data_IF_023567688139
#
_entry.id   IF_023567688139
#
_cell.length_a   1.000
_cell.length_b   1.000
_cell.length_c   1.000
_cell.angle_alpha   90.00
_cell.angle_beta   90.00
_cell.angle_gamma   90.00
#
_symmetry.space_group_name_H-M   'P 1'
#
loop_
_entity.id
_entity.type
_entity.pdbx_description
1 polymer ?
#
# COMPACT_ATOMS: atom_id res chain seq x y z
N UNK A 1 -41.47 121.66 7.62
CA UNK A 1 -40.86 122.14 6.59
C UNK A 1 -39.47 121.42 6.43
N UNK A 2 -39.16 120.89 5.55
CA UNK A 2 -38.03 120.68 5.01
C UNK A 2 -36.96 120.56 5.20
N UNK A 3 -35.17 120.25 5.19
CA UNK A 3 -35.36 119.35 4.00
C UNK A 3 -34.23 117.84 4.67
N UNK A 4 -34.42 117.01 3.70
CA UNK A 4 -33.61 115.61 3.90
C UNK A 4 -32.01 116.24 3.16
N UNK A 5 -31.42 115.37 3.77
CA UNK A 5 -29.67 115.16 3.20
C UNK A 5 -29.50 113.79 3.08
N UNK A 6 -29.29 113.36 1.36
CA UNK A 6 -28.95 112.25 1.32
C UNK A 6 -27.06 112.22 1.40
N UNK A 7 -26.78 111.07 1.88
CA UNK A 7 -24.92 110.35 1.60
C UNK A 7 -25.24 109.17 0.68
N UNK A 8 -24.62 108.82 0.08
CA UNK A 8 -23.91 108.00 -0.79
C UNK A 8 -23.43 106.62 -0.35
N UNK A 9 -23.75 105.88 -0.42
CA UNK A 9 -22.69 104.41 0.15
C UNK A 9 -21.63 104.60 -0.92
N UNK A 10 -20.44 104.05 0.35
CA UNK A 10 -19.11 103.54 -0.44
C UNK A 10 -19.80 102.19 -0.55
N UNK A 11 -19.93 101.22 -1.61
CA UNK A 11 -20.34 100.18 -2.03
C UNK A 11 -19.15 99.67 -3.29
N UNK A 12 -18.09 98.66 -3.16
CA UNK A 12 -17.64 98.91 -4.40
C UNK A 12 -16.12 98.67 -4.45
N UNK A 13 -15.05 99.08 -3.40
CA UNK A 13 -13.69 98.05 -3.35
C UNK A 13 -13.24 98.01 -2.19
N UNK A 14 -13.94 96.74 -1.66
CA UNK A 14 -13.96 96.13 -1.00
C UNK A 14 -13.92 94.60 -1.46
N UNK A 15 -14.59 94.06 -2.66
CA UNK A 15 -15.04 92.76 -3.03
C UNK A 15 -13.98 92.34 -4.46
N UNK A 16 -13.54 93.07 -5.19
CA UNK A 16 -12.56 93.52 -5.79
C UNK A 16 -11.01 93.27 -5.20
N UNK A 17 -10.79 93.59 -4.46
CA UNK A 17 -9.80 93.36 -3.27
C UNK A 17 -9.59 91.87 -2.75
N UNK A 18 -10.41 91.47 -2.06
CA UNK A 18 -11.06 90.44 -1.74
C UNK A 18 -11.06 89.15 -2.44
N UNK A 19 -11.62 88.93 -3.67
CA UNK A 19 -11.32 88.16 -4.84
C UNK A 19 -9.86 87.89 -5.29
N UNK A 20 -9.15 88.82 -5.49
CA UNK A 20 -7.47 88.57 -6.02
C UNK A 20 -6.83 87.73 -4.51
N UNK A 21 -6.70 88.30 -2.98
CA UNK A 21 -6.45 87.48 -2.37
C UNK A 21 -6.67 86.19 -2.04
N UNK A 22 -8.25 85.82 -2.46
CA UNK A 22 -8.57 84.37 -2.46
C UNK A 22 -8.50 83.58 -3.36
N UNK A 23 -7.63 84.01 -4.18
CA UNK A 23 -7.07 83.37 -5.45
C UNK A 23 -5.65 82.80 -5.14
N UNK A 24 -5.00 83.97 -4.42
CA UNK A 24 -3.32 83.31 -3.59
C UNK A 24 -3.48 82.55 -2.32
N UNK A 25 -4.65 82.78 -1.76
CA UNK A 25 -5.05 81.55 -0.65
C UNK A 25 -5.36 80.14 -1.25
N UNK A 26 -6.21 80.28 -2.57
CA UNK A 26 -6.40 78.81 -2.55
C UNK A 26 -5.24 78.43 -3.53
N UNK A 27 -4.59 79.29 -4.36
CA UNK A 27 -3.37 78.39 -4.84
C UNK A 27 -1.70 78.07 -3.31
N UNK A 28 -2.19 78.71 -2.41
CA UNK A 28 -1.47 78.23 -1.44
C UNK A 28 -1.63 77.35 -0.95
N UNK A 29 -3.00 76.92 -1.09
CA UNK A 29 -3.68 76.02 -0.12
C UNK A 29 -3.28 74.49 -1.06
N UNK A 30 -3.68 74.80 -2.10
CA UNK A 30 -3.89 73.60 -3.30
C UNK A 30 -1.57 73.30 -3.52
N UNK A 31 -1.21 74.60 -3.27
CA UNK A 31 0.29 74.09 -3.01
C UNK A 31 0.91 73.49 -1.78
N UNK A 32 0.07 73.92 -0.94
CA UNK A 32 0.73 72.93 0.52
C UNK A 32 0.03 71.16 0.44
N UNK A 33 -1.19 71.40 0.01
CA UNK A 33 -1.31 69.56 -0.38
C UNK A 33 -0.57 68.97 -0.78
N UNK A 34 -0.31 69.69 -2.39
CA UNK A 34 0.79 69.12 -3.12
C UNK A 34 1.87 68.28 -2.49
N UNK A 35 2.59 69.73 -1.58
CA UNK A 35 3.73 69.87 -1.10
C UNK A 35 3.59 68.25 -0.20
N UNK A 36 2.60 68.41 0.57
CA UNK A 36 2.34 67.20 1.81
C UNK A 36 2.28 66.19 1.41
N UNK A 37 1.62 66.07 -0.32
CA UNK A 37 1.49 65.00 -0.71
C UNK A 37 2.43 64.11 -1.18
N UNK A 38 3.31 65.27 -2.02
CA UNK A 38 5.07 64.60 -2.27
C UNK A 38 5.77 64.28 -1.15
N UNK A 39 5.83 64.95 -0.14
CA UNK A 39 6.37 64.62 1.19
C UNK A 39 6.17 62.92 1.36
N UNK A 40 4.75 62.85 1.44
CA UNK A 40 4.06 61.88 1.99
C UNK A 40 4.10 60.47 0.81
N UNK A 41 3.91 60.92 -0.28
CA UNK A 41 4.53 59.95 -1.29
C UNK A 41 6.36 59.31 -1.46
N UNK A 42 7.12 59.98 -0.69
CA UNK A 42 8.57 60.32 -0.97
C UNK A 42 8.91 59.56 0.19
N UNK A 43 7.93 59.83 1.61
CA UNK A 43 8.09 58.78 3.11
C UNK A 43 7.80 57.15 2.67
N UNK A 44 6.60 57.48 1.62
CA UNK A 44 5.85 55.65 1.62
C UNK A 44 7.04 55.49 0.10
N UNK A 45 7.28 55.91 0.02
CA UNK A 45 8.05 54.98 -1.63
C UNK A 45 9.89 55.03 -1.09
N UNK A 46 10.28 55.13 -0.29
CA UNK A 46 11.26 54.52 0.56
C UNK A 46 11.51 53.02 0.60
N UNK A 47 12.38 52.15 -0.33
CA UNK A 47 12.47 50.83 -0.05
C UNK A 47 12.73 50.57 1.51
N UNK A 48 11.83 49.84 1.92
CA UNK A 48 11.88 49.40 3.14
C UNK A 48 13.10 48.26 2.98
N UNK A 49 13.56 48.48 4.61
CA UNK A 49 14.94 47.60 4.46
C UNK A 49 14.86 46.19 4.40
N UNK A 50 15.62 45.13 3.10
CA UNK A 50 14.98 43.97 3.29
C UNK A 50 15.69 43.13 4.14
N UNK A 51 15.15 42.83 4.78
CA UNK A 51 15.58 41.89 6.83
C UNK A 51 15.96 40.63 6.17
N UNK A 52 16.91 39.58 6.20
CA UNK A 52 17.31 38.60 5.97
C UNK A 52 17.24 37.49 7.37
N UNK A 53 17.06 36.12 7.11
CA UNK A 53 16.83 35.92 7.98
C UNK A 53 18.62 35.27 8.03
N UNK A 54 19.01 35.02 8.98
CA UNK A 54 20.12 34.26 9.33
C UNK A 54 20.79 32.66 9.76
N UNK A 55 20.85 31.70 9.83
CA UNK A 55 21.18 30.47 9.91
C UNK A 55 22.74 29.97 10.19
N UNK A 56 22.83 29.93 11.42
CA UNK A 56 24.34 29.55 11.55
C UNK A 56 24.60 27.65 11.05
N UNK A 57 25.39 27.67 10.34
CA UNK A 57 25.77 25.40 10.08
C UNK A 57 25.42 24.50 11.15
N UNK A 58 25.16 23.77 11.16
CA UNK A 58 24.92 22.52 12.28
C UNK A 58 25.63 21.46 11.65
N UNK A 59 26.23 20.74 12.43
CA UNK A 59 26.35 19.31 12.49
C UNK A 59 25.59 18.29 12.76
N UNK A 60 24.70 17.76 11.56
CA UNK A 60 23.70 16.55 12.11
C UNK A 60 24.16 15.28 10.96
N UNK A 61 23.23 14.64 11.22
CA UNK A 61 23.06 13.25 10.27
C UNK A 61 21.49 13.96 9.52
N UNK A 62 22.18 13.46 8.04
CA UNK A 62 21.16 13.63 7.12
C UNK A 62 21.16 12.60 6.09
N UNK A 63 19.75 12.35 6.27
CA UNK A 63 19.00 11.69 5.51
C UNK A 63 18.03 11.80 4.40
N UNK A 64 18.05 11.06 2.77
CA UNK A 64 17.27 11.50 2.18
C UNK A 64 16.65 9.92 1.59
N UNK A 65 15.23 10.23 2.01
CA UNK A 65 14.35 9.21 2.30
C UNK A 65 13.07 10.03 0.93
N UNK A 66 12.57 8.41 0.80
CA UNK A 66 11.27 8.47 -0.12
C UNK A 66 10.55 7.84 0.58
N UNK A 67 9.10 8.01 0.43
CA UNK A 67 7.87 7.33 0.95
C UNK A 67 6.97 6.20 -0.03
N UNK A 68 6.91 5.00 0.67
CA UNK A 68 5.94 4.52 -0.62
C UNK A 68 4.67 3.79 0.34
N UNK A 69 3.62 3.83 -0.47
CA UNK A 69 2.20 3.53 0.37
C UNK A 69 1.92 2.04 0.10
N UNK A 70 1.47 1.19 0.97
CA UNK A 70 1.57 -0.15 0.74
C UNK A 70 0.49 -0.84 1.44
N UNK A 71 0.30 -2.07 1.78
CA UNK A 71 0.10 -2.91 2.50
C UNK A 71 0.69 -4.00 3.18
N UNK A 72 0.19 -4.34 4.37
CA UNK A 72 1.41 -5.33 5.36
C UNK A 72 0.41 -6.63 4.69
N UNK A 73 1.56 -7.72 4.13
CA UNK A 73 0.45 -9.18 3.48
C UNK A 73 1.64 -10.00 4.42
N UNK A 74 0.73 -11.30 4.49
CA UNK A 74 2.07 -12.65 4.69
C UNK A 74 2.48 -12.86 3.70
N UNK A 75 3.69 -13.49 4.12
CA UNK A 75 4.76 -13.65 2.56
C UNK A 75 4.11 -15.07 1.70
N UNK A 76 3.24 -15.89 2.17
CA UNK A 76 2.67 -17.13 1.88
C UNK A 76 1.54 -17.30 2.95
N UNK A 77 0.20 -16.96 1.39
CA UNK A 77 -1.10 -17.05 1.77
C UNK A 77 -1.66 -18.17 0.63
N UNK A 78 -2.71 -19.31 0.92
CA UNK A 78 -2.68 -19.96 0.42
C UNK A 78 -4.35 -20.48 0.26
N UNK A 79 -4.82 -20.04 -0.67
CA UNK A 79 -6.29 -20.22 -0.81
C UNK A 79 -6.65 -22.13 -0.65
N UNK A 80 -6.85 -22.14 0.06
CA UNK A 80 -7.83 -23.58 0.47
C UNK A 80 -9.12 -23.91 -0.38
N UNK A 81 -8.71 -24.77 -1.71
CA UNK A 81 -9.86 -25.31 -2.60
C UNK A 81 -10.43 -26.61 -2.49
N UNK A 82 -11.72 -27.28 -2.72
CA UNK A 82 -12.11 -28.57 -2.97
C UNK A 82 -11.65 -28.95 -3.74
N UNK A 83 -11.54 -30.82 -3.76
CA UNK A 83 -10.72 -31.54 -4.74
C UNK A 83 -11.92 -32.36 -5.58
N UNK A 84 -13.12 -31.98 -5.13
CA UNK A 84 -14.30 -32.21 -5.57
C UNK A 84 -15.68 -31.21 -5.52
N UNK A 85 -16.64 -31.05 -6.59
CA UNK A 85 -17.43 -30.85 -6.43
C UNK A 85 -18.55 -31.32 -5.51
N UNK A 86 -19.53 -30.55 -4.68
CA UNK A 86 -20.15 -30.46 -3.88
C UNK A 86 -20.92 -29.14 -3.41
N UNK A 87 -21.79 -29.91 -2.04
CA UNK A 87 -22.23 -28.87 -1.28
C UNK A 87 -21.44 -29.14 0.39
N UNK A 88 -21.31 -27.92 0.88
CA UNK A 88 -21.01 -28.10 2.23
C UNK A 88 -22.29 -28.11 3.25
N UNK A 89 -21.56 -29.01 3.71
CA UNK A 89 -22.04 -29.81 5.13
C UNK A 89 -21.81 -29.07 6.44
N UNK A 90 -20.41 -28.56 6.71
CA UNK A 90 -20.37 -28.77 7.91
C UNK A 90 -18.70 -27.69 8.03
N UNK A 91 -18.65 -26.32 8.71
CA UNK A 91 -17.88 -26.00 8.73
C UNK A 91 -17.20 -25.89 9.97
N UNK A 92 -16.13 -26.75 10.19
CA UNK A 92 -15.61 -27.14 11.71
C UNK A 92 -14.11 -25.85 12.12
N UNK A 93 -13.92 -25.07 11.24
CA UNK A 93 -12.63 -24.03 11.58
C UNK A 93 -13.15 -22.68 11.28
N UNK A 94 -13.52 -21.55 11.67
CA UNK A 94 -13.89 -20.00 11.34
C UNK A 94 -12.31 -19.11 11.16
N UNK A 95 -12.71 -17.96 10.65
CA UNK A 95 -11.72 -17.23 10.77
C UNK A 95 -11.21 -16.68 12.10
N UNK A 96 -9.61 -16.24 12.03
CA UNK A 96 -9.22 -16.05 13.43
C UNK A 96 -8.64 -17.06 14.23
N UNK A 97 -8.77 -18.21 13.52
CA UNK A 97 -8.66 -19.91 14.20
C UNK A 97 -7.00 -20.56 13.62
N UNK A 98 -6.36 -21.15 14.33
CA UNK A 98 -5.13 -21.43 13.94
C UNK A 98 -5.46 -22.75 13.47
N UNK A 99 -4.42 -23.49 12.12
CA UNK A 99 -4.63 -24.47 11.56
C UNK A 99 -3.47 -25.45 11.65
N UNK A 100 -3.20 -26.75 11.58
CA UNK A 100 -2.20 -27.32 11.11
C UNK A 100 -2.50 -28.29 9.97
N UNK A 101 -1.16 -28.16 9.31
CA UNK A 101 -1.34 -28.50 7.84
C UNK A 101 -1.91 -29.83 8.01
N UNK A 102 -2.94 -30.66 7.39
CA UNK A 102 -3.66 -31.86 7.16
C UNK A 102 -4.92 -31.48 8.34
N UNK A 103 -5.22 -30.03 8.94
CA UNK A 103 -6.60 -30.25 9.70
C UNK A 103 -7.29 -30.41 8.84
N UNK A 104 -8.58 -30.67 9.22
CA UNK A 104 -10.02 -30.05 8.25
C UNK A 104 -10.33 -29.39 8.57
N UNK A 105 -10.80 -28.49 8.04
CA UNK A 105 -11.07 -27.03 7.63
C UNK A 105 -12.95 -27.27 7.54
N UNK A 106 -13.51 -27.97 6.86
CA UNK A 106 -14.66 -28.16 6.16
C UNK A 106 -15.35 -29.39 6.02
N UNK A 107 -16.60 -29.77 5.87
CA UNK A 107 -17.04 -30.95 5.14
C UNK A 107 -17.71 -31.30 3.87
N UNK A 108 -17.51 -31.89 2.85
CA UNK A 108 -18.56 -31.50 1.23
C UNK A 108 -18.87 -32.73 1.30
N UNK A 109 -20.52 -32.08 0.81
CA UNK A 109 -21.45 -33.94 0.40
C UNK A 109 -21.32 -33.41 -1.15
N UNK A 110 -20.81 -34.49 -1.45
CA UNK A 110 -20.57 -34.62 -3.44
C UNK A 110 -22.25 -34.94 -3.78
N UNK A 111 -21.95 -33.94 -5.06
CA UNK A 111 -23.34 -34.01 -5.82
C UNK A 111 -23.07 -34.75 -7.22
N UNK A 112 -23.00 -36.10 -7.14
CA UNK A 112 -22.99 -36.72 -8.18
C UNK A 112 -23.69 -36.76 -9.63
N UNK A 113 -22.75 -36.46 -10.88
CA UNK A 113 -23.25 -36.41 -11.82
C UNK A 113 -24.15 -37.77 -12.41
N UNK A 114 -25.80 -37.88 -12.43
CA UNK A 114 -26.71 -38.88 -12.53
C UNK A 114 -26.12 -39.37 -14.08
N UNK A 115 -25.65 -39.47 -14.74
CA UNK A 115 -25.50 -40.09 -15.58
C UNK A 115 -23.67 -40.99 -15.35
N UNK A 116 -22.93 -40.61 -14.66
CA UNK A 116 -22.24 -40.94 -14.08
C UNK A 116 -22.35 -42.10 -13.08
N UNK A 117 -23.47 -41.78 -12.16
CA UNK A 117 -23.68 -42.97 -10.94
C UNK A 117 -24.23 -44.19 -12.20
N UNK A 118 -25.39 -43.44 -12.90
CA UNK A 118 -26.38 -44.59 -13.69
C UNK A 118 -25.26 -45.67 -14.24
N UNK A 119 -24.14 -45.41 -15.13
CA UNK A 119 -23.11 -45.78 -15.43
C UNK A 119 -22.30 -46.80 -14.92
N UNK A 120 -22.05 -46.20 -13.66
CA UNK A 120 -21.51 -46.72 -12.57
C UNK A 120 -22.13 -48.23 -12.08
N UNK A 121 -23.54 -47.63 -11.70
CA UNK A 121 -24.35 -48.49 -11.16
C UNK A 121 -24.63 -49.94 -12.09
N UNK A 122 -25.00 -49.89 -13.71
CA UNK A 122 -24.81 -50.59 -14.38
C UNK A 122 -23.86 -51.60 -14.90
N UNK A 123 -22.01 -50.99 -14.38
CA UNK A 123 -21.33 -51.65 -14.79
C UNK A 123 -21.17 -53.05 -13.13
N UNK A 124 -21.76 -52.00 -12.01
CA UNK A 124 -21.75 -53.14 -10.64
C UNK A 124 -23.03 -54.46 -11.25
N UNK A 125 -23.85 -53.93 -11.76
CA UNK A 125 -25.00 -55.43 -12.00
C UNK A 125 -24.10 -56.23 -12.60
N UNK A 126 -23.93 -55.55 -13.86
CA UNK A 126 -22.57 -56.45 -14.92
C UNK A 126 -21.78 -57.45 -14.30
N UNK A 127 -21.05 -56.65 -13.78
CA UNK A 127 -19.77 -57.72 -13.03
C UNK A 127 -20.30 -58.41 -12.33
N UNK A 128 -21.65 -58.35 -11.52
CA UNK A 128 -22.14 -59.28 -10.81
C UNK A 128 -22.64 -60.62 -11.31
N UNK A 129 -23.53 -60.29 -12.49
CA UNK A 129 -24.05 -61.39 -13.30
C UNK A 129 -22.44 -62.25 -13.75
N UNK A 130 -21.37 -61.57 -14.33
CA UNK A 130 -20.38 -62.49 -14.25
C UNK A 130 -20.13 -63.07 -13.55
N UNK A 131 -19.51 -62.53 -12.44
CA UNK A 131 -19.49 -62.90 -11.24
C UNK A 131 -20.23 -64.38 -10.87
N UNK A 132 -21.46 -64.44 -10.80
CA UNK A 132 -22.36 -65.29 -10.96
C UNK A 132 -22.51 -66.56 -11.75
N UNK A 133 -22.13 -65.97 -12.90
CA UNK A 133 -21.87 -67.16 -14.20
C UNK A 133 -20.53 -68.00 -13.68
N UNK A 134 -19.48 -67.09 -13.52
CA UNK A 134 -17.97 -67.75 -13.60
C UNK A 134 -18.27 -68.48 -11.77
N UNK A 135 -18.97 -68.65 -11.01
CA UNK A 135 -19.09 -69.05 -9.98
C UNK A 135 -20.17 -70.68 -10.19
N UNK A 136 -20.97 -70.37 -10.66
CA UNK A 136 -21.48 -71.75 -10.93
C UNK A 136 -20.50 -72.52 -11.65
N UNK A 137 -19.92 -71.93 -12.62
CA UNK A 137 -19.22 -72.99 -13.50
C UNK A 137 -17.99 -73.34 -12.41
N UNK A 138 -17.19 -72.79 -11.98
CA UNK A 138 -16.28 -72.89 -10.77
C UNK A 138 -16.44 -73.92 -9.97
N UNK A 139 -17.89 -74.04 -9.54
CA UNK A 139 -18.66 -75.05 -8.36
C UNK A 139 -18.58 -75.99 -9.13
N UNK A 140 -19.32 -76.24 -10.34
CA UNK A 140 -19.00 -77.08 -11.35
C UNK A 140 -18.04 -78.10 -11.69
N UNK A 141 -16.97 -77.59 -11.42
CA UNK A 141 -15.80 -77.97 -12.19
C UNK A 141 -14.88 -78.24 -11.18
N UNK A 142 -15.13 -77.55 -9.77
CA UNK A 142 -14.39 -78.18 -8.43
C UNK A 142 -15.51 -79.73 -7.98
N UNK A 143 -16.21 -80.03 -8.15
CA UNK A 143 -17.03 -80.58 -7.81
C UNK A 143 -16.56 -82.05 -9.08
N UNK A 144 -16.22 -81.72 -10.38
CA UNK A 144 -15.83 -82.72 -11.18
C UNK A 144 -14.29 -83.34 -10.97
N UNK A 145 -13.67 -82.16 -10.79
CA UNK A 145 -11.78 -82.10 -10.11
C UNK A 145 -11.85 -83.25 -8.99
N UNK A 146 -12.73 -82.99 -7.53
CA UNK A 146 -13.08 -83.61 -6.45
C UNK A 146 -13.36 -84.99 -7.06
N UNK A 147 -14.00 -85.42 -8.05
CA UNK A 147 -14.46 -86.69 -8.73
C UNK A 147 -12.74 -87.43 -9.25
N UNK A 148 -12.08 -86.53 -9.59
CA UNK A 148 -11.05 -86.69 -10.49
C UNK A 148 -11.34 -87.12 -11.91
N UNK A 149 -12.39 -86.62 -12.37
CA UNK A 149 -12.69 -86.09 -13.83
C UNK A 149 -12.36 -85.20 -14.78
N UNK A 150 -11.74 -84.63 -14.10
CA UNK A 150 -11.29 -83.16 -14.80
C UNK A 150 -9.35 -82.99 -14.53
N UNK A 151 -8.73 -82.41 -15.45
CA UNK A 151 -7.49 -82.22 -14.95
C UNK A 151 -7.63 -80.96 -14.12
N UNK A 152 -5.84 -81.27 -13.57
CA UNK A 152 -5.66 -79.84 -12.61
C UNK A 152 -5.64 -78.31 -13.55
N UNK A 153 -4.86 -78.11 -14.62
CA UNK A 153 -4.92 -77.05 -15.50
C UNK A 153 -6.28 -76.70 -15.88
N UNK A 154 -7.01 -77.38 -16.12
CA UNK A 154 -8.90 -77.09 -16.75
C UNK A 154 -9.28 -76.67 -14.97
N UNK A 155 -9.05 -77.08 -14.12
CA UNK A 155 -9.51 -76.58 -12.66
C UNK A 155 -9.35 -75.06 -12.50
N UNK A 156 -7.69 -75.52 -12.64
CA UNK A 156 -6.89 -74.13 -12.53
C UNK A 156 -7.59 -72.71 -12.87
N UNK A 157 -7.72 -72.86 -14.48
CA UNK A 157 -8.19 -72.00 -15.41
C UNK A 157 -9.29 -71.39 -15.00
N UNK A 158 -10.64 -72.39 -14.71
CA UNK A 158 -12.00 -71.85 -14.24
C UNK A 158 -11.72 -71.34 -12.50
N UNK A 159 -10.84 -71.94 -11.91
CA UNK A 159 -10.75 -70.89 -10.51
C UNK A 159 -10.17 -69.93 -11.17
N UNK A 160 -9.14 -69.23 -11.63
CA UNK A 160 -8.75 -68.11 -11.73
C UNK A 160 -9.39 -67.23 -12.77
N UNK A 161 -11.05 -67.59 -13.62
CA UNK A 161 -11.93 -66.81 -14.24
C UNK A 161 -12.86 -66.43 -12.99
N UNK A 162 -13.07 -67.41 -11.91
CA UNK A 162 -13.98 -66.91 -10.91
C UNK A 162 -13.08 -65.73 -9.65
N UNK A 163 -11.79 -65.73 -9.73
CA UNK A 163 -11.07 -65.05 -9.10
C UNK A 163 -11.07 -63.66 -9.83
N UNK A 164 -10.88 -63.50 -11.16
CA UNK A 164 -10.77 -62.00 -11.70
C UNK A 164 -11.84 -61.52 -11.76
N UNK A 165 -13.45 -62.50 -12.15
CA UNK A 165 -14.71 -62.20 -11.90
C UNK A 165 -15.16 -61.23 -10.55
N UNK A 166 -14.74 -61.81 -9.57
CA UNK A 166 -15.10 -61.61 -8.18
C UNK A 166 -14.18 -60.06 -7.88
N UNK A 167 -12.74 -60.21 -8.36
CA UNK A 167 -12.02 -58.82 -7.93
C UNK A 167 -12.93 -57.54 -9.05
N UNK A 168 -13.50 -57.91 -10.32
CA UNK A 168 -13.65 -56.91 -10.96
C UNK A 168 -15.59 -56.29 -10.37
N UNK A 169 -15.93 -57.56 -9.52
CA UNK A 169 -17.16 -56.46 -8.81
C UNK A 169 -16.53 -55.94 -7.50
N UNK A 170 -15.34 -56.19 -7.26
CA UNK A 170 -15.19 -54.95 -5.86
C UNK A 170 -14.44 -53.69 -6.59
N UNK A 171 -13.68 -54.24 -7.64
CA UNK A 171 -13.71 -52.38 -8.70
C UNK A 171 -14.63 -51.92 -8.47
N UNK A 172 -15.78 -52.56 -9.17
CA UNK A 172 -16.80 -52.34 -9.56
C UNK A 172 -17.64 -51.62 -8.47
N UNK A 173 -17.33 -51.51 -7.51
CA UNK A 173 -18.25 -51.14 -6.06
C UNK A 173 -17.50 -50.36 -5.73
N UNK A 174 -16.16 -50.27 -5.25
CA UNK A 174 -15.09 -49.42 -4.99
C UNK A 174 -15.48 -47.99 -6.12
N UNK A 175 -15.40 -47.95 -7.65
CA UNK A 175 -15.54 -47.42 -7.85
C UNK A 175 -17.27 -46.66 -8.26
N UNK A 176 -18.63 -47.24 -8.08
CA UNK A 176 -19.63 -47.05 -7.43
C UNK A 176 -19.26 -45.92 -6.12
N UNK A 177 -18.86 -46.63 -5.21
CA UNK A 177 -18.72 -45.88 -3.98
C UNK A 177 -18.52 -44.18 -4.23
N UNK A 178 -17.04 -44.25 -5.18
CA UNK A 178 -16.06 -42.59 -5.54
C UNK A 178 -17.01 -41.88 -6.07
N UNK A 179 -18.02 -42.52 -7.25
CA UNK A 179 -19.16 -41.98 -7.93
C UNK A 179 -20.27 -41.32 -7.10
N UNK A 180 -20.23 -41.76 -5.98
CA UNK A 180 -21.74 -41.95 -4.97
C UNK A 180 -21.09 -40.31 -3.94
N UNK A 181 -20.16 -40.88 -3.10
CA UNK A 181 -19.87 -40.47 -1.98
C UNK A 181 -18.71 -39.97 -1.92
N UNK A 182 -17.60 -40.03 -3.04
CA UNK A 182 -16.69 -38.89 -3.31
C UNK A 182 -15.00 -39.90 -2.53
N UNK A 183 -15.44 -41.18 -2.30
CA UNK A 183 -14.57 -41.78 -1.14
C UNK A 183 -14.62 -43.03 -1.71
N UNK A 184 -13.60 -43.96 -1.87
CA UNK A 184 -14.08 -45.66 -1.76
C UNK A 184 -13.69 -46.08 0.06
N UNK A 185 -14.40 -46.87 0.53
CA UNK A 185 -13.99 -47.44 1.48
C UNK A 185 -12.35 -48.22 2.12
N UNK A 186 -12.37 -48.53 0.85
CA UNK A 186 -10.48 -49.25 0.63
C UNK A 186 -9.74 -48.19 0.97
N UNK A 187 -10.14 -46.70 0.83
CA UNK A 187 -9.19 -45.80 0.92
C UNK A 187 -9.64 -44.20 1.76
N UNK A 188 -10.28 -44.96 2.60
CA UNK A 188 -11.14 -43.68 3.79
C UNK A 188 -10.21 -42.22 4.18
N UNK A 189 -9.21 -42.86 4.71
CA UNK A 189 -8.05 -41.65 4.68
C UNK A 189 -7.69 -41.02 3.79
N UNK A 190 -7.57 -40.90 2.42
CA UNK A 190 -7.28 -40.14 1.69
C UNK A 190 -8.98 -39.43 1.30
N UNK A 191 -9.76 -39.49 1.75
CA UNK A 191 -11.44 -38.71 1.51
C UNK A 191 -11.02 -37.41 0.47
N UNK A 192 -11.74 -37.20 -0.15
CA UNK A 192 -11.64 -36.08 -1.13
C UNK A 192 -13.10 -35.06 -0.48
N UNK A 193 -13.52 -36.02 0.19
CA UNK A 193 -14.66 -35.00 1.34
C UNK A 193 -14.42 -34.29 1.88
N UNK A 194 -13.23 -34.45 2.72
CA UNK A 194 -12.88 -33.49 4.30
C UNK A 194 -11.43 -32.61 3.56
N UNK A 195 -11.87 -31.47 3.32
CA UNK A 195 -11.60 -30.17 2.94
C UNK A 195 -10.43 -29.84 4.03
N UNK A 196 -9.25 -30.37 3.49
CA UNK A 196 -7.71 -30.01 4.66
C UNK A 196 -7.17 -28.78 4.58
N UNK A 197 -6.18 -27.97 5.36
CA UNK A 197 -5.48 -27.59 5.28
C UNK A 197 -3.80 -27.93 4.69
N UNK A 198 -3.44 -26.86 3.46
CA UNK A 198 -2.21 -27.52 3.10
C UNK A 198 -0.98 -26.76 3.53
N UNK A 199 -1.29 -25.98 4.60
CA UNK A 199 0.00 -25.15 5.68
C UNK A 199 -0.64 -25.20 6.87
N UNK A 200 0.22 -25.12 7.55
CA UNK A 200 0.15 -24.69 8.95
C UNK A 200 0.36 -23.09 9.20
N UNK A 201 -1.00 -22.70 9.52
CA UNK A 201 -1.53 -21.03 9.81
C UNK A 201 -2.53 -20.42 10.31
N UNK A 202 -2.82 -19.10 10.41
CA UNK A 202 -3.99 -18.45 10.68
C UNK A 202 -4.80 -18.44 9.27
N UNK A 203 -6.05 -18.99 9.66
CA UNK A 203 -7.47 -18.78 8.90
C UNK A 203 -8.07 -17.48 8.87
N UNK A 204 -7.52 -16.43 7.57
CA UNK A 204 -7.75 -15.27 7.39
C UNK A 204 -9.30 -15.19 7.28
N UNK A 205 -9.57 -15.60 6.53
CA UNK A 205 -10.91 -15.74 5.64
C UNK A 205 -11.95 -17.15 5.21
N UNK A 206 -13.04 -17.45 5.89
CA UNK A 206 -13.78 -18.12 5.13
C UNK A 206 -15.03 -17.93 4.48
N UNK A 207 -14.64 -17.54 2.77
CA UNK A 207 -16.00 -17.06 2.29
C UNK A 207 -17.48 -18.12 2.04
N UNK A 208 -17.31 -19.05 2.67
CA UNK A 208 -18.12 -19.74 2.16
C UNK A 208 -19.36 -19.74 3.71
N UNK A 209 -20.37 -20.73 3.57
CA UNK A 209 -21.47 -21.20 4.64
C UNK A 209 -21.58 -22.44 4.04
N UNK A 210 -22.24 -23.04 5.04
CA UNK A 210 -23.04 -24.42 5.46
C UNK A 210 -24.34 -24.64 4.24
N UNK A 211 -24.49 -25.50 3.69
CA UNK A 211 -25.85 -25.28 2.03
C UNK A 211 -24.82 -24.68 0.83
N UNK A 212 -23.38 -24.13 0.84
CA UNK A 212 -22.97 -23.66 -0.46
C UNK A 212 -22.79 -24.63 -1.40
N UNK A 213 -22.90 -24.62 -2.72
CA UNK A 213 -22.34 -25.49 -3.90
C UNK A 213 -20.77 -24.92 -3.72
N UNK A 214 -19.94 -25.51 -3.46
CA UNK A 214 -18.56 -25.41 -4.37
C UNK A 214 -18.26 -26.69 -5.40
N UNK A 215 -17.23 -25.97 -6.10
CA UNK A 215 -16.57 -26.40 -7.20
C UNK A 215 -14.85 -26.38 -7.64
N UNK A 216 -15.15 -27.57 -7.76
CA UNK A 216 -13.20 -28.14 -8.27
C UNK A 216 -12.74 -27.24 -8.74
N UNK A 217 -11.49 -26.93 -8.54
CA UNK A 217 -10.72 -26.06 -9.92
C UNK A 217 -10.19 -27.40 -11.15
N UNK A 218 -10.69 -26.39 -12.29
CA UNK A 218 -10.40 -27.13 -13.36
C UNK A 218 -9.09 -26.51 -14.72
N UNK A 219 -9.33 -26.30 -15.46
CA UNK A 219 -8.82 -25.07 -16.67
C UNK A 219 -9.42 -24.40 -17.16
N UNK A 220 -10.61 -24.30 -16.82
CA UNK A 220 -11.73 -23.30 -17.02
C UNK A 220 -12.06 -22.57 -15.54
N UNK A 221 -11.80 -22.76 -14.79
CA UNK A 221 -12.11 -22.45 -13.66
C UNK A 221 -11.51 -22.41 -12.49
N UNK A 222 -11.34 -21.79 -11.78
CA UNK A 222 -10.23 -21.68 -10.60
C UNK A 222 -10.80 -22.28 -9.20
N UNK A 223 -11.96 -23.01 -9.49
CA UNK A 223 -12.45 -23.34 -8.26
C UNK A 223 -12.95 -22.32 -7.08
N UNK A 224 -13.79 -23.08 -6.22
CA UNK A 224 -14.18 -22.13 -5.14
C UNK A 224 -13.51 -21.87 -4.12
N UNK A 225 -12.92 -20.95 -3.59
CA UNK A 225 -11.72 -20.81 -2.48
C UNK A 225 -12.91 -21.35 -1.13
N UNK A 226 -12.76 -22.30 -0.49
CA UNK A 226 -13.05 -22.66 0.90
C UNK A 226 -12.65 -21.96 1.88
N UNK A 227 -11.22 -21.53 2.34
CA UNK A 227 -10.67 -21.01 3.19
C UNK A 227 -9.12 -20.21 2.86
N UNK A 228 -9.08 -19.17 2.96
CA UNK A 228 -7.51 -18.66 2.99
C UNK A 228 -6.58 -18.66 4.01
N UNK A 229 -5.62 -19.26 4.31
CA UNK A 229 -4.35 -19.65 5.36
C UNK A 229 -3.26 -19.13 5.07
N UNK A 230 -2.67 -18.08 6.30
CA UNK A 230 -1.46 -17.82 5.60
C UNK A 230 -0.59 -17.44 7.27
N UNK A 231 0.65 -17.97 6.93
CA UNK A 231 1.85 -17.90 8.08
C UNK A 231 1.95 -16.14 8.40
N UNK A 232 1.15 -15.71 9.60
CA UNK A 232 1.28 -14.47 10.37
C UNK A 232 2.82 -13.89 10.61
N UNK A 233 3.58 -14.97 11.28
CA UNK A 233 4.48 -14.69 11.76
C UNK A 233 6.01 -14.64 10.88
N UNK A 234 5.19 -14.53 9.27
CA UNK A 234 6.35 -14.57 8.24
C UNK A 234 5.40 -13.41 7.26
N UNK A 235 5.45 -11.83 7.94
CA UNK A 235 4.96 -10.75 7.31
C UNK A 235 5.68 -10.02 6.16
N UNK A 236 5.64 -9.44 5.39
CA UNK A 236 5.91 -8.44 4.22
C UNK A 236 5.02 -7.48 4.06
N UNK A 237 6.13 -6.19 4.04
CA UNK A 237 4.85 -4.96 2.88
C UNK A 237 5.40 -4.96 1.02
N UNK A 238 4.36 -5.01 0.57
CA UNK A 238 3.95 -4.87 -0.04
C UNK A 238 3.67 -3.41 -0.83
N UNK A 239 3.85 -2.91 -1.42
CA UNK A 239 3.72 -1.72 -2.36
C UNK A 239 4.26 -0.96 -3.44
N UNK A 240 3.56 -0.05 -3.83
CA UNK A 240 3.75 0.45 -5.15
C UNK A 240 5.02 1.73 -5.36
N UNK A 241 6.08 1.90 -6.27
CA UNK A 241 6.79 3.21 -6.44
C UNK A 241 6.77 3.45 -7.87
N UNK A 242 6.95 4.61 -8.00
CA UNK A 242 6.91 5.87 -9.07
C UNK A 242 8.34 5.07 -10.05
N UNK A 243 7.47 5.22 -11.33
CA UNK A 243 8.95 5.09 -12.26
C UNK A 243 10.13 6.10 -11.95
N UNK A 244 10.02 7.18 -11.29
CA UNK A 244 11.25 8.46 -11.27
C UNK A 244 11.91 8.07 -10.02
N UNK A 245 11.41 7.31 -9.23
CA UNK A 245 11.98 6.67 -8.10
C UNK A 245 13.00 5.44 -8.02
N UNK A 246 12.10 4.54 -8.64
CA UNK A 246 12.09 2.99 -8.77
C UNK A 246 13.89 2.76 -9.06
N UNK A 247 14.47 3.60 -10.33
CA UNK A 247 16.18 3.60 -10.21
C UNK A 247 16.78 4.10 -9.13
N UNK A 248 16.21 4.42 -8.33
CA UNK A 248 17.05 4.47 -7.11
C UNK A 248 17.34 3.68 -6.18
N UNK A 249 16.42 2.64 -6.05
CA UNK A 249 16.38 1.49 -5.24
C UNK A 249 16.97 0.47 -5.50
N UNK A 250 17.56 -0.37 -4.54
CA UNK A 250 18.70 -1.63 -4.29
C UNK A 250 18.06 -2.57 -3.32
N UNK A 251 18.19 -3.78 -3.95
CA UNK A 251 17.61 -4.69 -2.66
C UNK A 251 18.67 -4.84 -1.49
N UNK A 252 18.19 -4.70 -0.36
CA UNK A 252 19.20 -4.86 1.11
C UNK A 252 18.85 -3.48 2.22
N UNK A 253 18.09 -2.43 0.80
CA UNK A 253 18.13 -0.67 1.41
C UNK A 253 17.08 -0.34 2.83
N UNK A 254 17.87 -0.36 3.98
CA UNK A 254 16.85 0.09 4.89
C UNK A 254 15.72 0.69 4.63
N UNK A 255 14.81 0.40 5.46
CA UNK A 255 13.16 0.75 5.35
C UNK A 255 12.02 0.96 6.97
N UNK A 256 11.71 2.06 7.47
CA UNK A 256 10.80 2.64 8.21
C UNK A 256 9.40 2.02 8.21
N UNK A 257 8.82 1.34 8.34
CA UNK A 257 7.22 0.88 8.11
C UNK A 257 6.14 1.59 9.22
N UNK A 258 5.68 2.29 9.26
CA UNK A 258 4.25 3.09 9.72
C UNK A 258 2.86 2.51 9.14
N UNK A 259 2.33 1.88 10.20
CA UNK A 259 0.85 0.98 9.78
C UNK A 259 -0.14 2.32 10.10
N UNK A 260 -1.00 2.21 9.18
CA UNK A 260 -1.95 3.56 9.33
C UNK A 260 -2.78 3.15 10.96
N UNK A 261 -3.21 1.57 11.00
CA UNK A 261 -4.04 1.36 11.86
C UNK A 261 -3.64 1.38 13.33
N UNK A 262 -2.18 1.99 13.26
CA UNK A 262 -0.86 2.03 14.73
C UNK A 262 0.02 2.57 14.49
N UNK A 263 -0.18 4.04 14.57
CA UNK A 263 1.25 5.45 14.31
C UNK A 263 1.95 5.16 15.56
N UNK A 264 2.03 4.60 16.06
CA UNK A 264 3.05 4.90 17.67
C UNK A 264 3.90 3.74 16.72
N UNK A 265 2.94 2.28 16.36
CA UNK A 265 3.97 1.30 16.21
C UNK A 265 4.88 1.71 14.51
N UNK A 266 6.82 1.50 14.89
CA UNK A 266 7.26 1.65 13.33
C UNK A 266 7.84 0.52 13.58
N UNK A 267 8.10 -0.21 12.23
CA UNK A 267 8.32 -1.54 12.13
C UNK A 267 9.98 -0.92 11.75
N UNK A 268 10.74 -2.07 11.16
CA UNK A 268 12.19 -2.29 10.72
C UNK A 268 11.72 -3.16 9.74
N UNK A 269 12.20 -2.89 7.97
CA UNK A 269 11.90 -3.50 7.34
C UNK A 269 13.31 -3.48 6.54
N UNK A 270 13.11 -4.40 5.65
CA UNK A 270 14.57 -4.75 4.52
C UNK A 270 14.05 -4.84 2.78
N UNK A 271 14.29 -3.88 1.76
CA UNK A 271 13.61 -3.71 0.91
C UNK A 271 14.56 -5.41 0.21
N UNK A 272 13.30 -6.30 -0.18
CA UNK A 272 14.01 -7.49 -0.86
C UNK A 272 14.13 -7.85 -2.54
N UNK A 273 12.83 -7.32 -2.45
CA UNK A 273 12.71 -7.11 -4.57
C UNK A 273 12.14 -6.30 -4.67
N UNK A 274 12.75 -5.50 -5.73
CA UNK A 274 11.86 -4.83 -6.48
C UNK A 274 11.44 -5.16 -8.52
N UNK A 275 10.13 -5.18 -8.49
CA UNK A 275 9.83 -5.65 -10.12
C UNK A 275 10.59 -5.27 -10.95
N UNK A 276 10.84 -5.98 -11.77
CA UNK A 276 11.60 -5.36 -13.10
C UNK A 276 10.80 -4.81 -14.33
N UNK A 277 9.25 -5.38 -13.88
CA UNK A 277 8.21 -5.06 -14.90
C UNK A 277 7.26 -3.88 -14.43
N UNK A 278 6.67 -2.96 -15.00
CA UNK A 278 6.24 -1.88 -14.23
C UNK A 278 4.90 -2.60 -14.59
N UNK A 279 3.49 -1.86 -13.76
CA UNK A 279 2.23 -1.96 -13.92
C UNK A 279 1.65 -0.53 -13.95
N UNK A 280 0.27 -0.73 -15.00
CA UNK A 280 0.08 0.87 -15.20
C UNK A 280 -0.89 0.95 -14.15
N UNK A 281 -0.90 2.14 -13.79
CA UNK A 281 -2.32 2.30 -12.50
C UNK A 281 -2.45 3.42 -12.37
N UNK A 282 -3.67 3.72 -12.23
CA UNK A 282 -4.37 5.54 -12.50
C UNK A 282 -3.75 6.17 -13.49
N UNK A 283 -2.87 5.51 -14.71
CA UNK A 283 -2.27 6.49 -15.84
C UNK A 283 -0.90 6.41 -15.28
N UNK A 284 -0.59 5.87 -14.45
CA UNK A 284 1.03 6.27 -13.58
C UNK A 284 1.77 4.87 -14.16
N UNK A 285 2.96 4.54 -14.72
CA UNK A 285 3.80 3.77 -14.43
C UNK A 285 4.60 3.14 -13.34
N UNK A 286 3.70 2.21 -12.52
CA UNK A 286 4.07 1.40 -10.75
C UNK A 286 5.06 0.42 -11.19
N UNK A 287 6.52 0.29 -9.90
CA UNK A 287 6.81 -0.92 -9.60
C UNK A 287 6.19 -1.56 -8.68
N UNK A 288 6.10 -2.91 -8.54
CA UNK A 288 6.14 -3.50 -7.28
C UNK A 288 7.20 -3.52 -6.67
N UNK A 289 7.10 -3.00 -5.11
CA UNK A 289 8.40 -3.46 -4.60
C UNK A 289 7.95 -4.11 -2.86
N UNK A 290 8.79 -5.32 -2.69
CA UNK A 290 8.47 -6.35 -1.65
C UNK A 290 9.34 -5.81 -0.19
N UNK A 291 9.20 -5.97 0.81
CA UNK A 291 9.98 -5.82 2.02
C UNK A 291 9.93 -6.51 3.07
N UNK A 292 10.90 -7.16 3.50
CA UNK A 292 10.52 -8.25 4.79
C UNK A 292 10.39 -7.31 6.11
N UNK A 293 9.25 -7.70 6.89
CA UNK A 293 9.28 -6.73 8.17
C UNK A 293 9.99 -7.47 9.26
N UNK A 294 10.91 -7.22 10.29
CA UNK A 294 11.10 -7.83 11.26
C UNK A 294 10.64 -6.96 12.32
N UNK A 295 10.81 -7.76 13.85
CA UNK A 295 10.56 -7.66 15.17
C UNK A 295 8.93 -7.72 15.20
N UNK A 296 8.19 -8.34 14.14
CA UNK A 296 6.78 -8.25 14.41
C UNK A 296 6.16 -9.20 15.98
N UNK A 297 7.13 -9.79 16.60
CA UNK A 297 7.06 -10.53 17.91
C UNK A 297 6.03 -9.77 18.75
N UNK A 298 4.83 -10.01 19.01
CA UNK A 298 3.97 -9.61 20.08
C UNK A 298 3.03 -8.53 19.52
N UNK A 299 3.10 -8.31 18.31
CA UNK A 299 1.99 -6.66 17.47
C UNK A 299 1.32 -8.03 17.10
N UNK A 300 0.10 -8.04 17.06
CA UNK A 300 -0.99 -8.29 16.27
C UNK A 300 -1.74 -7.42 14.82
N UNK A 301 -0.59 -7.48 14.42
CA UNK A 301 -1.14 -7.39 12.68
C UNK A 301 -1.78 -7.96 12.31
N UNK A 302 -2.94 -7.64 11.24
CA UNK A 302 -3.87 -8.19 10.19
C UNK A 302 -3.30 -7.96 9.18
N UNK A 303 -3.59 -9.02 8.28
CA UNK A 303 -3.29 -8.88 6.70
C UNK A 303 -4.46 -8.24 6.20
N UNK A 304 -3.45 -7.27 4.98
CA UNK A 304 -4.18 -6.35 4.66
C UNK A 304 -4.04 -4.88 5.17
N UNK A 305 -3.49 -4.61 6.28
CA UNK A 305 -3.43 -2.79 6.72
C UNK A 305 -2.61 -1.95 5.66
N UNK A 306 -2.83 -1.21 5.58
CA UNK A 306 -2.20 -0.02 4.93
C UNK A 306 -0.98 0.39 5.87
N UNK A 307 -0.53 0.58 5.26
CA UNK A 307 1.29 1.28 5.61
C UNK A 307 2.24 2.06 4.56
N UNK A 308 2.47 3.01 5.04
CA UNK A 308 3.78 3.84 4.89
C UNK A 308 5.08 3.15 4.91
N UNK A 309 5.83 2.96 3.81
CA UNK A 309 7.38 2.89 4.23
C UNK A 309 8.34 4.05 3.77
N UNK A 310 8.78 4.36 4.61
CA UNK A 310 10.16 5.33 4.18
C UNK A 310 11.66 4.82 4.25
N UNK A 311 11.49 4.59 2.46
CA UNK A 311 12.48 4.18 2.25
C UNK A 311 14.47 4.92 2.55
N UNK A 312 15.14 4.44 2.92
CA UNK A 312 16.94 5.53 3.06
C UNK A 312 17.58 5.50 1.84
N UNK A 313 17.46 6.07 1.10
CA UNK A 313 18.01 6.45 -0.45
C UNK A 313 19.76 6.68 -0.21
N UNK A 314 19.91 7.71 0.63
CA UNK A 314 21.22 8.04 0.52
C UNK A 314 21.39 8.44 2.69
N UNK A 315 22.28 8.51 2.89
CA UNK A 315 22.67 9.30 4.39
C UNK A 315 24.00 9.46 5.09
N UNK A 316 23.84 10.38 4.98
CA UNK A 316 25.14 11.23 5.71
C UNK A 316 25.15 11.40 7.03
N UNK A 317 26.43 10.70 7.81
CA UNK A 317 26.27 10.96 9.21
C UNK A 317 27.35 12.43 9.51
N UNK A 318 27.69 13.36 10.87
CA UNK A 318 28.15 13.97 11.21
C UNK A 318 28.90 14.78 9.96
N UNK A 319 27.94 15.43 9.25
CA UNK A 319 27.86 16.24 8.35
C UNK A 319 27.19 17.92 8.48
N UNK A 320 28.17 18.99 7.96
CA UNK A 320 27.61 20.25 8.21
C UNK A 320 26.47 20.74 7.48
N UNK A 321 25.49 20.74 7.90
CA UNK A 321 24.22 20.99 6.73
C UNK A 321 23.76 22.16 7.37
N UNK A 322 22.92 23.10 6.53
CA UNK A 322 22.27 24.47 6.64
C UNK A 322 20.87 24.18 5.64
N UNK A 323 20.14 25.14 6.20
CA UNK A 323 18.59 25.14 5.73
C UNK A 323 18.73 24.92 3.82
N UNK A 324 18.03 23.92 3.10
CA UNK A 324 18.10 24.42 1.59
C UNK A 324 17.73 25.44 1.04
N UNK A 325 17.00 26.44 1.84
CA UNK A 325 16.33 27.68 1.65
C UNK A 325 17.07 28.81 1.86
N UNK A 326 18.54 28.55 2.54
CA UNK A 326 19.92 29.88 2.61
C UNK A 326 20.90 29.39 1.02
N UNK A 327 20.21 28.22 0.10
CA UNK A 327 21.00 27.75 -1.15
C UNK A 327 20.32 28.52 -2.46
N UNK A 328 21.48 29.24 -3.25
CA UNK A 328 21.14 29.77 -4.30
C UNK A 328 21.37 28.94 -5.47
N UNK A 329 20.74 28.30 -6.23
CA UNK A 329 21.32 27.18 -7.22
C UNK A 329 21.17 28.13 -8.85
N UNK A 330 22.86 28.67 -9.29
CA UNK A 330 22.56 29.28 -10.25
C UNK A 330 23.20 28.03 -11.71
N UNK A 331 22.29 27.17 -12.41
CA UNK A 331 23.03 26.18 -13.34
C UNK A 331 23.80 25.29 -12.18
N UNK A 332 24.69 24.56 -12.85
CA UNK A 332 25.29 23.69 -11.93
C UNK A 332 26.10 24.14 -11.04
N UNK A 333 25.99 25.45 -10.64
CA UNK A 333 27.19 26.02 -9.60
C UNK A 333 26.10 26.33 -8.32
N UNK A 334 26.25 26.01 -7.38
CA UNK A 334 25.51 26.44 -6.02
C UNK A 334 25.96 27.07 -5.22
N UNK A 335 25.61 28.48 -4.56
CA UNK A 335 26.43 29.16 -3.88
C UNK A 335 25.66 29.42 -2.39
N UNK A 336 25.83 30.34 -1.59
CA UNK A 336 25.95 30.57 -0.38
C UNK A 336 25.84 32.14 -0.40
N UNK A 337 25.40 33.01 0.72
CA UNK A 337 25.48 33.79 1.28
C UNK A 337 26.34 34.16 2.17
N UNK A 338 27.44 34.61 3.15
CA UNK A 338 27.58 34.60 4.26
C UNK A 338 27.25 35.92 4.47
N UNK A 339 27.09 36.13 6.01
CA UNK A 339 26.73 37.24 6.43
C UNK A 339 28.19 37.98 6.87
N UNK A 340 28.42 38.82 6.11
CA UNK A 340 29.78 39.54 7.33
C UNK A 340 28.81 41.08 7.84
N UNK A 341 30.22 41.46 8.90
CA UNK A 341 29.62 42.33 9.96
C UNK A 341 28.13 42.57 10.94
N UNK A 342 27.78 43.24 11.58
CA UNK A 342 26.87 43.16 12.72
C UNK A 342 25.91 44.57 12.76
N UNK A 343 24.85 44.16 12.95
CA UNK A 343 23.66 45.28 12.67
C UNK A 343 23.70 46.20 11.97
N UNK A 344 23.53 47.50 11.43
CA UNK A 344 22.90 47.93 10.00
C UNK A 344 24.16 47.62 8.79
N UNK A 345 25.27 47.64 8.99
CA UNK A 345 26.23 47.30 8.15
C UNK A 345 26.27 45.91 7.60
N UNK A 346 25.62 44.74 7.54
CA UNK A 346 26.14 43.61 7.14
C UNK A 346 25.40 43.80 5.71
N UNK A 347 26.51 43.05 5.72
CA UNK A 347 27.30 42.98 3.87
C UNK A 347 27.18 41.29 3.70
N UNK A 348 26.83 40.33 2.17
CA UNK A 348 26.59 39.74 2.40
C UNK A 348 27.57 39.34 1.25
N UNK A 349 28.31 38.68 1.00
CA UNK A 349 29.63 37.69 0.42
C UNK A 349 29.11 36.40 -0.46
N UNK A 350 29.33 36.43 -1.54
CA UNK A 350 28.13 35.35 -2.62
C UNK A 350 29.44 34.27 -2.34
N UNK A 351 29.28 33.18 -1.91
CA UNK A 351 30.43 31.96 -1.85
C UNK A 351 29.91 30.53 -2.71
N UNK A 352 30.99 30.34 -3.59
CA UNK A 352 30.21 28.88 -4.33
C UNK A 352 30.77 27.88 -3.11
N UNK A 353 29.95 27.10 -3.36
CA UNK A 353 30.15 25.96 -2.37
C UNK A 353 29.68 24.83 -2.92
N UNK A 354 30.30 23.53 -2.58
CA UNK A 354 29.56 22.16 -3.30
C UNK A 354 28.76 21.33 -2.00
N UNK A 355 27.54 20.85 -2.49
CA UNK A 355 26.53 20.53 -1.57
C UNK A 355 26.37 18.82 -1.84
N UNK A 356 25.88 18.30 -1.37
CA UNK A 356 26.05 16.43 -0.89
C UNK A 356 24.23 16.24 -1.05
N UNK A 357 24.01 15.51 0.11
CA UNK A 357 23.01 15.15 0.45
C UNK A 357 21.65 16.12 1.19
N UNK A 358 20.72 15.94 0.61
CA UNK A 358 19.35 17.20 0.83
C UNK A 358 18.42 15.97 1.28
N UNK A 359 17.24 16.26 2.34
CA UNK A 359 16.04 16.10 2.73
C UNK A 359 15.04 16.82 2.19
N UNK A 360 15.51 17.59 1.34
CA UNK A 360 14.27 19.21 1.21
C UNK A 360 14.32 20.04 1.97
N UNK A 361 14.72 19.79 3.52
CA UNK A 361 14.70 20.61 4.32
C UNK A 361 16.38 21.61 4.86
N UNK A 362 16.85 20.67 4.84
CA UNK A 362 18.47 20.75 5.27
C UNK A 362 19.25 20.17 3.69
N UNK A 363 20.26 20.60 3.71
CA UNK A 363 21.08 20.36 2.55
C UNK A 363 22.39 20.07 3.63
N UNK A 364 23.52 18.89 2.96
CA UNK A 364 24.65 18.76 3.32
C UNK A 364 25.75 19.82 2.39
N UNK A 365 26.29 20.33 3.19
CA UNK A 365 27.70 21.30 2.44
C UNK A 365 28.92 20.24 2.63
N UNK A 366 29.72 20.27 1.52
CA UNK A 366 31.21 18.74 1.42
C UNK A 366 32.35 19.69 1.47
N UNK A 367 32.29 21.36 0.87
CA UNK A 367 33.08 22.33 0.78
C UNK A 367 32.52 23.86 0.81
N UNK A 368 33.32 24.74 1.19
CA UNK A 368 33.16 26.06 0.72
C UNK A 368 32.44 26.61 2.24
N UNK A 369 31.65 25.94 3.18
CA UNK A 369 31.63 26.97 4.69
C UNK A 369 32.27 26.44 5.86
N UNK A 370 32.18 26.83 7.29
CA UNK A 370 32.78 26.37 8.33
C UNK A 370 31.23 26.98 9.00
N UNK A 371 31.42 26.09 10.36
CA UNK A 371 30.58 25.63 11.31
C UNK A 371 30.31 27.64 11.57
N UNK A 372 31.78 28.43 11.57
CA UNK A 372 31.97 29.47 12.50
C UNK A 372 31.15 30.88 11.41
N UNK A 373 30.80 30.22 10.03
CA UNK A 373 29.86 31.30 9.52
C UNK A 373 28.85 31.66 9.48
N UNK A 374 27.97 32.78 9.58
CA UNK A 374 26.43 33.11 9.55
C UNK A 374 26.20 33.03 8.35
N UNK A 375 25.02 32.34 7.77
CA UNK A 375 24.64 32.51 6.26
C UNK A 375 23.01 32.97 6.21
N UNK A 376 22.80 33.44 4.92
CA UNK A 376 21.58 34.82 4.85
C UNK A 376 20.80 33.38 4.40
N UNK A 377 19.68 33.25 5.03
CA UNK A 377 18.43 32.71 5.06
C UNK A 377 17.41 33.26 3.67
N UNK A 378 16.37 33.06 3.37
CA UNK A 378 15.43 33.60 2.81
C UNK A 378 14.88 35.31 3.57
N UNK A 379 14.60 35.79 2.40
CA UNK A 379 13.72 37.20 3.03
C UNK A 379 12.48 37.16 3.93
N UNK A 380 12.76 37.79 4.64
CA UNK A 380 11.70 37.89 5.58
C UNK A 380 10.80 39.28 5.38
N UNK A 381 9.51 38.98 5.05
CA UNK A 381 8.46 39.93 4.98
C UNK A 381 8.16 40.47 6.58
N UNK A 382 8.67 41.35 6.40
CA UNK A 382 8.08 41.80 8.21
C UNK A 382 6.36 42.12 8.02
N UNK A 383 5.60 41.36 8.30
CA UNK A 383 4.16 41.74 8.54
C UNK A 383 3.91 42.32 9.68
N UNK A 384 3.73 43.96 9.43
CA UNK A 384 3.31 44.31 10.12
C UNK A 384 2.54 44.24 10.82
N UNK A 385 1.77 43.84 11.98
CA UNK A 385 0.76 43.61 12.88
C UNK A 385 0.34 45.05 13.63
N UNK A 386 -0.87 45.22 12.60
CA UNK A 386 -1.72 46.01 12.63
C UNK A 386 -2.47 45.60 13.94
N UNK A 387 -2.62 46.21 15.03
CA UNK A 387 -3.00 46.54 16.34
C UNK A 387 -4.35 46.28 15.95
N UNK A 388 -4.90 45.69 16.10
CA UNK A 388 -6.68 45.50 15.68
C UNK A 388 -7.19 45.76 17.38
N UNK A 389 -7.21 47.30 17.64
CA UNK A 389 -8.02 47.87 18.46
C UNK A 389 -9.40 46.84 17.77
N UNK A 390 -9.82 46.36 18.94
CA UNK A 390 -11.47 46.22 18.81
C UNK A 390 -11.76 47.10 20.24
N UNK A 391 -12.76 48.16 19.72
CA UNK A 391 -13.10 48.67 21.15
C UNK A 391 -13.99 47.99 21.81
N UNK A 392 -14.85 48.24 23.33
CA UNK A 392 -15.49 48.06 24.00
C UNK A 392 -16.78 47.87 23.76
#
# INVERSE_FOLDING_TARGET
>A
MNPAGHFPLYEGVGEVIMKKYIKFIVAGIILFIFIGTFIFLWTKSQPQPVVYDEFTPKVTDIKKTTVVTGKIEPRNEVNVKPQISGIITQIMKEAGEMVQAGEIIAKVKVVPDMNQLSNAQARVRLADINMKQAKVDYEREKTLFDKGLVAADEYDKIRQTYRQAREEVTAAKDNLEVVRDGVSSSNANTSSTLIRSTISGLILDVPVKVGNTVILSNTFNDGTTIATVANMGDLIFRGNIDETEVGKLVAGMPMKITIGAMQDTRLEARLEYVSPKAVESNGANQFEIKAAIHGVRGTKIRSGYSANAEIVLASATHVLTVPESAIEFSGNDTYIYIVKGSGENKTYERRKVVTGISDGINIEIKSGLTAKDKVRGPKVIAVQEDMVVVPD
#
